data_IF_138303046679
#
_entry.id   IF_138303046679
#
_cell.length_a   1.000
_cell.length_b   1.000
_cell.length_c   1.000
_cell.angle_alpha   90.00
_cell.angle_beta   90.00
_cell.angle_gamma   90.00
#
_symmetry.space_group_name_H-M   'P 1'
#
loop_
_entity.id
_entity.type
_entity.pdbx_description
1 polymer ?
#
# COMPACT_ATOMS: atom_id res chain seq x y z
N UNK A 1 -1.12 16.08 -2.43
CA UNK A 1 -1.30 17.34 -1.90
C UNK A 1 -0.40 17.05 -0.83
N UNK A 2 0.21 18.53 -1.07
CA UNK A 2 0.92 19.29 0.53
C UNK A 2 0.80 18.11 2.08
N UNK A 3 2.08 17.24 2.19
CA UNK A 3 1.90 16.70 3.79
C UNK A 3 2.90 18.08 4.84
N UNK A 4 3.22 18.85 4.22
CA UNK A 4 4.19 20.15 4.88
C UNK A 4 5.34 19.62 5.28
N UNK A 5 5.98 19.79 6.43
CA UNK A 5 7.66 19.66 6.71
C UNK A 5 7.55 18.01 8.24
N UNK A 6 8.68 17.54 8.43
CA UNK A 6 8.60 17.05 9.34
C UNK A 6 8.90 17.21 10.52
N UNK A 7 7.98 16.88 11.48
CA UNK A 7 8.32 17.02 12.92
C UNK A 7 9.65 16.82 13.36
N UNK A 8 9.32 17.11 14.76
CA UNK A 8 10.56 17.04 15.68
C UNK A 8 10.96 16.09 15.86
N UNK A 9 12.65 15.83 15.48
CA UNK A 9 13.33 14.41 15.79
C UNK A 9 12.82 13.37 14.71
N UNK A 10 12.30 14.26 13.69
CA UNK A 10 11.35 13.24 12.34
C UNK A 10 12.57 13.69 11.29
N UNK A 11 13.49 13.01 10.44
CA UNK A 11 13.78 13.30 9.12
C UNK A 11 13.15 12.27 8.10
N UNK A 12 12.95 13.30 6.75
CA UNK A 12 13.01 12.77 5.66
C UNK A 12 13.99 12.48 4.69
N UNK A 13 13.65 11.02 3.86
CA UNK A 13 14.19 10.97 2.51
C UNK A 13 13.25 10.57 1.49
N UNK A 14 13.49 10.73 0.26
CA UNK A 14 12.68 10.53 -1.13
C UNK A 14 13.81 10.45 -1.91
N UNK A 15 13.87 8.98 -2.32
CA UNK A 15 14.95 8.50 -2.80
C UNK A 15 14.78 7.55 -4.03
N UNK A 16 15.50 7.69 -5.24
CA UNK A 16 15.05 7.02 -6.03
C UNK A 16 15.14 5.11 -5.81
N UNK A 17 15.32 4.65 -7.17
CA UNK A 17 15.47 2.85 -7.02
C UNK A 17 16.28 2.40 -6.26
N UNK A 18 17.72 3.78 -6.46
CA UNK A 18 19.12 2.95 -6.81
C UNK A 18 19.44 3.82 -5.14
N UNK A 19 18.43 4.39 -4.69
CA UNK A 19 18.79 4.94 -3.02
C UNK A 19 19.44 5.95 -3.13
N UNK A 20 18.96 6.85 -4.17
CA UNK A 20 19.77 8.06 -4.39
C UNK A 20 18.61 9.30 -3.92
N UNK A 21 19.47 10.23 -3.26
CA UNK A 21 18.30 11.24 -3.30
C UNK A 21 17.84 12.07 -4.17
N UNK A 22 16.56 12.45 -4.54
CA UNK A 22 15.97 12.93 -5.27
C UNK A 22 15.93 14.44 -5.34
N UNK A 23 16.11 15.39 -6.99
CA UNK A 23 15.80 16.61 -6.31
C UNK A 23 14.46 17.07 -6.36
N UNK A 24 13.96 18.29 -5.55
CA UNK A 24 13.18 18.63 -5.35
C UNK A 24 12.25 18.74 -7.12
N UNK A 25 10.85 18.82 -6.72
CA UNK A 25 9.95 18.48 -7.81
C UNK A 25 10.05 16.80 -8.46
N UNK A 26 11.18 16.05 -8.25
CA UNK A 26 11.60 14.67 -8.72
C UNK A 26 10.29 13.60 -7.55
N UNK A 27 10.05 12.99 -8.14
CA UNK A 27 8.99 11.48 -7.75
C UNK A 27 9.65 11.12 -6.61
N UNK A 28 10.04 9.91 -5.74
CA UNK A 28 10.44 9.22 -5.31
C UNK A 28 10.38 8.33 -4.07
N UNK A 29 10.30 7.55 -3.66
CA UNK A 29 10.25 6.60 -2.53
C UNK A 29 10.06 7.29 -1.10
N UNK A 30 9.18 7.31 -0.54
CA UNK A 30 9.14 8.20 0.88
C UNK A 30 9.80 7.50 1.88
N UNK A 31 10.74 7.54 3.09
CA UNK A 31 11.63 6.68 3.82
C UNK A 31 11.39 8.18 5.23
N UNK A 32 11.46 7.32 6.16
CA UNK A 32 11.51 8.34 7.87
C UNK A 32 12.54 7.70 8.48
N UNK A 33 12.94 8.86 9.09
CA UNK A 33 14.45 8.62 10.29
C UNK A 33 13.82 9.13 11.18
N UNK A 34 15.25 8.85 12.15
CA UNK A 34 15.14 9.70 13.45
C UNK A 34 13.97 8.72 14.55
N UNK A 35 14.55 9.49 16.05
CA UNK A 35 13.85 8.39 16.91
C UNK A 35 12.90 8.32 17.17
N UNK A 36 11.70 8.68 16.52
CA UNK A 36 10.26 7.96 16.48
C UNK A 36 9.86 7.02 16.04
N UNK A 37 11.06 6.53 15.18
CA UNK A 37 10.73 5.01 14.41
C UNK A 37 10.43 4.16 15.16
N UNK A 38 9.70 3.25 15.05
CA UNK A 38 9.35 1.99 15.60
C UNK A 38 10.43 0.81 15.82
N UNK A 39 10.72 -0.02 16.93
CA UNK A 39 11.47 -1.28 16.63
C UNK A 39 11.27 -2.18 15.81
N UNK A 40 9.35 -2.26 15.50
CA UNK A 40 9.53 -3.47 14.42
C UNK A 40 7.97 -3.87 14.48
N UNK A 41 7.27 -4.49 13.60
CA UNK A 41 6.24 -5.10 13.43
C UNK A 41 6.08 -6.38 14.56
N UNK A 42 5.61 -5.80 15.89
CA UNK A 42 5.43 -7.49 16.56
C UNK A 42 5.05 -8.64 16.16
N UNK A 43 6.22 -9.45 16.63
CA UNK A 43 5.85 -11.13 15.81
C UNK A 43 5.97 -11.47 14.58
N UNK A 44 6.88 -10.12 14.03
CA UNK A 44 6.99 -10.10 12.25
C UNK A 44 8.25 -10.11 11.88
N UNK A 45 9.56 -10.35 12.33
CA UNK A 45 10.75 -9.97 11.67
C UNK A 45 10.70 -9.72 10.17
N UNK A 46 10.71 -11.14 9.32
CA UNK A 46 10.47 -10.51 8.02
C UNK A 46 10.20 -9.10 7.54
N UNK A 47 9.29 -8.77 8.11
CA UNK A 47 8.16 -7.78 7.57
C UNK A 47 9.20 -6.06 8.37
N UNK A 48 9.17 -6.63 9.31
CA UNK A 48 10.47 -5.55 10.21
C UNK A 48 11.86 -5.54 8.94
N UNK A 49 12.16 -6.77 9.04
CA UNK A 49 13.87 -6.68 8.12
C UNK A 49 13.38 -5.59 6.83
N UNK A 50 12.40 -6.19 6.24
CA UNK A 50 11.67 -5.79 4.61
C UNK A 50 11.67 -3.87 4.70
N UNK A 51 10.67 -3.57 6.10
CA UNK A 51 10.53 -2.10 5.89
C UNK A 51 11.62 -1.08 6.93
N UNK A 52 12.13 -1.85 7.90
CA UNK A 52 12.93 -0.93 8.94
C UNK A 52 14.47 -1.62 8.07
N UNK A 53 14.74 -0.49 7.30
CA UNK A 53 16.27 -1.02 6.87
C UNK A 53 17.29 0.13 7.09
N UNK A 54 18.74 -0.11 6.92
CA UNK A 54 19.81 0.70 7.42
C UNK A 54 19.99 1.95 6.51
N UNK A 55 20.36 2.83 6.68
CA UNK A 55 20.05 4.49 6.51
C UNK A 55 21.57 4.47 5.46
N UNK A 56 21.41 4.64 4.33
CA UNK A 56 22.62 4.51 4.09
C UNK A 56 23.17 5.83 4.16
N UNK A 57 23.02 6.77 4.70
CA UNK A 57 23.22 8.29 4.82
C UNK A 57 24.10 8.50 6.59
N UNK A 58 23.46 7.70 7.36
CA UNK A 58 23.62 7.78 8.92
C UNK A 58 23.81 6.23 9.48
N UNK A 59 25.42 6.01 9.48
CA UNK A 59 25.95 4.56 9.73
C UNK A 59 25.48 4.25 11.20
N UNK A 60 24.55 3.03 10.82
CA UNK A 60 24.67 2.88 12.45
C UNK A 60 22.77 2.97 12.73
N UNK A 61 22.21 3.82 12.44
CA UNK A 61 20.44 4.22 12.58
C UNK A 61 20.12 3.06 11.28
N UNK A 62 18.89 3.57 10.94
CA UNK A 62 17.64 2.79 10.44
C UNK A 62 16.52 3.95 9.58
N UNK A 63 15.88 3.61 8.73
CA UNK A 63 14.96 4.26 8.19
C UNK A 63 14.12 3.33 7.64
N UNK A 64 12.73 3.70 7.77
CA UNK A 64 11.38 3.26 8.15
C UNK A 64 11.13 3.78 6.14
N UNK A 65 11.16 2.66 5.37
CA UNK A 65 10.30 2.66 4.29
C UNK A 65 8.73 2.66 4.21
N UNK A 66 7.76 3.35 3.91
CA UNK A 66 6.95 3.78 3.97
C UNK A 66 5.71 3.24 2.64
N UNK A 67 6.12 3.12 2.36
CA UNK A 67 6.19 2.80 0.50
C UNK A 67 4.75 3.71 -0.16
N UNK A 68 5.12 5.04 0.58
CA UNK A 68 4.56 6.45 -0.16
C UNK A 68 5.34 6.87 -0.87
N UNK A 69 5.12 7.60 -2.47
CA UNK A 69 5.57 8.10 -3.16
C UNK A 69 5.34 9.35 -3.01
N UNK A 70 6.31 10.39 -2.66
CA UNK A 70 6.48 11.63 -2.37
C UNK A 70 7.81 12.38 -3.27
N UNK A 71 7.13 13.72 -3.60
CA UNK A 71 8.55 14.53 -4.04
C UNK A 71 8.60 15.88 -2.69
N UNK A 72 9.89 16.66 -2.50
CA UNK A 72 10.34 18.08 -2.15
C UNK A 72 9.71 19.10 -3.40
N UNK A 73 9.00 19.86 -2.56
CA UNK A 73 8.77 20.92 -3.20
C UNK A 73 9.41 21.93 -3.03
N UNK A 74 9.68 23.31 -4.02
CA UNK A 74 10.72 23.79 -3.52
C UNK A 74 10.87 24.95 -2.13
N UNK A 75 9.42 24.68 -1.89
CA UNK A 75 9.85 25.63 -0.42
C UNK A 75 10.31 24.84 0.98
N UNK A 76 10.76 23.43 0.39
CA UNK A 76 11.19 22.17 1.51
C UNK A 76 9.90 21.66 1.96
N UNK A 77 8.65 21.93 1.16
CA UNK A 77 7.58 20.96 1.99
C UNK A 77 7.47 19.93 1.13
N UNK A 78 7.04 18.70 1.49
CA UNK A 78 6.60 17.47 1.26
C UNK A 78 5.33 17.31 0.36
N UNK A 79 5.18 16.67 -0.99
CA UNK A 79 3.77 16.73 -1.14
C UNK A 79 3.96 15.05 -1.83
N UNK A 80 2.72 14.77 -1.30
CA UNK A 80 2.32 13.20 -1.53
C UNK A 80 1.73 12.78 -2.66
N UNK A 81 1.96 11.95 -3.13
CA UNK A 81 2.02 11.41 -4.80
C UNK A 81 1.06 10.66 -4.86
N UNK A 82 0.91 9.51 -3.75
CA UNK A 82 0.29 8.30 -3.66
C UNK A 82 1.00 7.07 -3.19
N UNK A 83 0.53 5.91 -3.62
CA UNK A 83 1.65 4.20 -2.87
C UNK A 83 2.30 3.84 -4.17
N UNK A 84 3.90 3.45 -3.75
CA UNK A 84 4.06 2.48 -5.01
C UNK A 84 3.98 1.12 -4.48
N UNK A 85 3.39 0.51 -3.43
CA UNK A 85 2.65 -0.88 -3.60
C UNK A 85 1.22 -1.17 -3.76
N UNK A 86 0.28 -1.99 -4.00
CA UNK A 86 -0.69 -2.12 -4.17
C UNK A 86 -1.67 -1.95 -2.93
N UNK A 87 -1.15 -0.86 -2.04
CA UNK A 87 -2.43 -0.94 -0.94
C UNK A 87 -3.14 0.69 -0.91
N UNK A 88 -4.00 0.64 -1.09
CA UNK A 88 -5.35 1.09 -1.13
C UNK A 88 -6.35 1.78 -0.10
N UNK A 89 -7.02 3.42 -0.12
CA UNK A 89 -7.76 3.25 0.75
C UNK A 89 -8.79 3.91 0.32
N UNK A 90 -10.33 2.77 0.59
CA UNK A 90 -11.28 3.22 -0.06
C UNK A 90 -12.30 3.30 0.87
N UNK A 91 -12.84 4.51 0.99
CA UNK A 91 -13.98 5.43 1.90
C UNK A 91 -13.20 5.02 3.43
N UNK A 92 -11.91 5.76 3.45
CA UNK A 92 -10.83 5.54 4.42
C UNK A 92 -10.76 4.49 5.07
N UNK A 93 -10.80 3.66 4.67
CA UNK A 93 -10.61 1.90 4.80
C UNK A 93 -9.19 1.61 3.80
N UNK A 94 -8.20 1.32 4.68
CA UNK A 94 -6.82 0.53 4.55
C UNK A 94 -7.19 -1.05 3.85
N UNK A 95 -6.87 -0.86 2.55
CA UNK A 95 -7.20 -2.49 1.80
C UNK A 95 -5.65 -2.94 1.13
N UNK A 96 -5.38 -3.97 1.48
CA UNK A 96 -4.21 -4.64 0.79
C UNK A 96 -5.01 -5.44 -0.05
N UNK A 97 -4.64 -5.44 -1.05
CA UNK A 97 -4.68 -6.19 -2.64
C UNK A 97 -4.45 -7.75 -2.17
N UNK A 98 -3.35 -7.51 -1.80
CA UNK A 98 -2.45 -9.05 -1.94
C UNK A 98 -3.31 -10.26 -0.63
N UNK A 99 -4.03 -9.36 0.51
CA UNK A 99 -4.67 -10.10 1.84
C UNK A 99 -5.71 -10.65 0.75
N UNK A 100 -6.61 -10.07 -0.25
CA UNK A 100 -7.63 -10.21 -0.92
C UNK A 100 -7.53 -11.62 -1.73
N UNK A 101 -6.04 -11.15 -2.64
CA UNK A 101 -5.66 -12.16 -3.58
C UNK A 101 -5.06 -13.07 -2.86
N UNK A 102 -4.46 -13.83 -1.63
CA UNK A 102 -4.07 -14.86 -0.73
C UNK A 102 -5.34 -15.58 -1.01
N UNK A 103 -6.24 -14.89 -0.28
CA UNK A 103 -7.34 -15.74 0.25
C UNK A 103 -8.29 -16.46 -1.16
N UNK A 104 -8.68 -15.37 -2.08
CA UNK A 104 -8.90 -15.90 -3.24
C UNK A 104 -8.01 -16.99 -4.09
N UNK A 105 -7.19 -16.85 -3.78
CA UNK A 105 -6.35 -17.97 -5.00
C UNK A 105 -6.26 -19.37 -3.57
N UNK A 106 -6.89 -19.43 -2.30
CA UNK A 106 -6.62 -20.65 -1.60
C UNK A 106 -8.15 -21.35 -1.59
N UNK A 107 -9.28 -20.20 -2.68
CA UNK A 107 -10.56 -20.96 -2.58
C UNK A 107 -10.13 -22.13 -3.10
N UNK A 108 -11.56 -23.45 -2.62
CA UNK A 108 -11.39 -24.34 -3.99
C UNK A 108 -11.83 -24.19 -5.51
N UNK A 109 -11.40 -24.78 -6.47
CA UNK A 109 -11.26 -24.32 -7.69
C UNK A 109 -10.95 -23.26 -8.54
N UNK A 110 -9.96 -22.49 -7.73
CA UNK A 110 -9.92 -21.05 -7.85
C UNK A 110 -7.97 -21.21 -8.38
N UNK A 111 -7.77 -21.37 -9.87
CA UNK A 111 -6.13 -21.50 -9.91
C UNK A 111 -5.56 -20.12 -9.57
N UNK A 112 -6.24 -19.01 -10.70
CA UNK A 112 -5.54 -18.12 -10.54
C UNK A 112 -6.64 -16.72 -10.04
N UNK A 113 -6.13 -15.74 -9.15
CA UNK A 113 -6.86 -14.90 -8.45
C UNK A 113 -6.31 -13.71 -8.56
N UNK A 114 -6.60 -12.43 -8.94
CA UNK A 114 -6.74 -11.05 -8.86
C UNK A 114 -8.02 -9.91 -8.23
N UNK A 115 -7.11 -9.18 -7.25
CA UNK A 115 -8.30 -8.28 -7.05
C UNK A 115 -7.73 -6.61 -7.38
N UNK A 116 -8.62 -5.78 -7.75
CA UNK A 116 -8.51 -4.68 -8.42
C UNK A 116 -9.56 -3.18 -7.41
N UNK A 117 -9.10 -2.28 -7.77
CA UNK A 117 -10.33 -1.47 -7.27
C UNK A 117 -10.49 -0.70 -8.98
N UNK A 118 -11.61 -0.50 -8.93
CA UNK A 118 -11.87 0.05 -10.02
C UNK A 118 -13.15 0.96 -9.78
N UNK A 119 -13.86 2.08 -10.62
CA UNK A 119 -14.71 3.36 -10.67
C UNK A 119 -15.24 2.64 -11.84
N UNK A 120 -16.51 2.47 -11.64
CA UNK A 120 -17.48 1.83 -12.48
C UNK A 120 -18.52 2.76 -12.95
N UNK A 121 -19.30 4.04 -12.61
CA UNK A 121 -19.69 4.74 -12.62
C UNK A 121 -19.52 6.35 -12.18
N UNK A 122 -18.65 7.08 -13.05
CA UNK A 122 -18.22 8.63 -12.68
C UNK A 122 -19.51 9.49 -12.24
N UNK A 123 -20.59 9.33 -12.64
CA UNK A 123 -21.57 10.11 -12.22
C UNK A 123 -22.16 10.12 -10.87
N UNK A 124 -21.56 8.95 -10.36
CA UNK A 124 -22.28 8.77 -8.69
C UNK A 124 -20.82 9.69 -7.92
N UNK A 125 -20.09 10.14 -8.80
CA UNK A 125 -19.02 10.74 -7.90
C UNK A 125 -19.11 12.45 -7.56
N UNK A 126 -20.26 12.15 -6.76
CA UNK A 126 -20.50 13.50 -6.43
C UNK A 126 -20.54 13.07 -4.79
N UNK A 127 -18.93 13.53 -4.61
CA UNK A 127 -18.88 13.71 -2.92
C UNK A 127 -18.08 12.48 -2.25
N UNK A 128 -17.71 11.30 -2.63
CA UNK A 128 -17.44 10.35 -2.10
C UNK A 128 -16.25 9.56 -2.84
N UNK A 129 -16.07 8.23 -2.30
CA UNK A 129 -14.90 7.36 -2.91
C UNK A 129 -15.87 6.68 -3.77
N UNK A 130 -15.71 6.64 -5.34
CA UNK A 130 -16.70 5.95 -5.78
C UNK A 130 -15.60 4.37 -6.41
N UNK A 131 -14.78 4.01 -5.97
CA UNK A 131 -14.30 2.62 -6.12
C UNK A 131 -14.96 1.85 -5.26
N UNK A 132 -14.40 0.60 -6.34
CA UNK A 132 -15.18 -0.42 -5.66
C UNK A 132 -14.03 -1.80 -5.74
N UNK A 133 -13.97 -2.37 -5.17
CA UNK A 133 -13.23 -3.72 -4.80
C UNK A 133 -13.76 -5.22 -5.80
N UNK A 134 -13.08 -5.17 -7.27
CA UNK A 134 -13.12 -6.59 -8.20
C UNK A 134 -12.32 -7.48 -7.78
N UNK A 135 -13.06 -8.74 -7.55
CA UNK A 135 -11.97 -9.85 -7.65
C UNK A 135 -12.25 -10.34 -9.46
N UNK A 136 -11.07 -10.84 -9.86
CA UNK A 136 -11.35 -11.90 -10.83
C UNK A 136 -10.81 -13.31 -10.69
N UNK A 137 -10.79 -14.11 -11.18
CA UNK A 137 -11.01 -14.97 -11.10
C UNK A 137 -10.99 -16.26 -12.06
N UNK A 138 -9.82 -17.37 -12.17
CA UNK A 138 -10.09 -18.00 -13.18
C UNK A 138 -10.14 -19.70 -12.19
N UNK A 139 -10.94 -20.29 -13.02
CA UNK A 139 -11.28 -21.73 -12.59
C UNK A 139 -10.24 -22.71 -12.86
N UNK A 140 -9.55 -23.46 -11.94
CA UNK A 140 -8.70 -24.85 -12.54
C UNK A 140 -9.30 -26.12 -12.78
N UNK A 141 -10.60 -26.14 -12.95
CA UNK A 141 -11.35 -27.34 -13.83
C UNK A 141 -11.88 -26.55 -15.50
N UNK A 142 -11.95 -25.45 -15.29
CA UNK A 142 -12.55 -24.47 -16.54
C UNK A 142 -14.06 -24.71 -16.40
N UNK A 143 -15.09 -24.77 -15.74
CA UNK A 143 -16.13 -25.30 -15.09
C UNK A 143 -16.42 -23.25 -14.63
N UNK A 144 -17.82 -22.90 -14.94
CA UNK A 144 -18.33 -21.61 -14.13
C UNK A 144 -17.91 -22.03 -13.10
N UNK A 145 -17.49 -20.90 -11.97
CA UNK A 145 -17.54 -20.71 -10.79
C UNK A 145 -18.70 -19.97 -9.73
N UNK A 146 -19.27 -21.00 -8.83
CA UNK A 146 -20.60 -20.30 -8.20
C UNK A 146 -19.82 -19.19 -7.14
N UNK A 147 -20.40 -18.24 -7.84
CA UNK A 147 -19.65 -16.73 -7.66
C UNK A 147 -20.70 -16.37 -6.35
N UNK A 148 -21.74 -16.75 -5.78
CA UNK A 148 -22.13 -16.81 -4.43
C UNK A 148 -21.97 -17.29 -3.34
N UNK A 149 -21.30 -18.49 -3.62
CA UNK A 149 -20.68 -19.58 -2.63
C UNK A 149 -19.30 -19.07 -2.63
N UNK A 150 -18.33 -18.60 -3.34
CA UNK A 150 -17.31 -17.42 -3.14
C UNK A 150 -17.59 -16.53 -2.31
N UNK A 151 -18.22 -15.85 -2.38
CA UNK A 151 -18.59 -14.35 -1.91
C UNK A 151 -18.58 -14.89 -0.21
N UNK A 152 -19.84 -15.39 -0.18
CA UNK A 152 -20.00 -16.21 1.32
C UNK A 152 -18.80 -16.73 2.00
N UNK A 153 -17.87 -17.71 1.39
CA UNK A 153 -16.41 -18.35 2.01
C UNK A 153 -15.59 -16.68 2.84
N UNK A 154 -15.44 -15.64 1.37
CA UNK A 154 -14.71 -14.48 1.55
C UNK A 154 -15.11 -13.75 2.56
N UNK A 155 -16.46 -13.41 2.38
CA UNK A 155 -17.01 -12.80 4.24
C UNK A 155 -16.74 -13.26 5.28
N UNK A 156 -16.53 -14.86 5.54
CA UNK A 156 -16.03 -15.33 6.53
C UNK A 156 -14.66 -15.07 6.84
N UNK A 157 -13.80 -15.21 6.09
CA UNK A 157 -12.10 -15.00 6.28
C UNK A 157 -11.53 -13.43 5.73
N UNK A 158 -12.51 -13.08 5.49
CA UNK A 158 -11.83 -11.00 5.22
C UNK A 158 -12.64 -10.27 5.92
N UNK A 159 -12.25 -9.16 6.30
CA UNK A 159 -13.28 -7.77 7.21
C UNK A 159 -14.16 -7.16 6.24
N UNK A 160 -15.32 -7.16 6.85
CA UNK A 160 -16.24 -6.23 5.97
C UNK A 160 -16.38 -5.13 5.04
N UNK A 161 -15.28 -4.62 5.14
CA UNK A 161 -14.62 -3.34 4.15
C UNK A 161 -13.78 -4.11 3.27
N UNK A 162 -13.19 -5.56 2.92
CA UNK A 162 -12.41 -6.50 1.78
C UNK A 162 -13.35 -7.03 0.88
#
# INVERSE_FOLDING_TARGET
VPIGWPVWNTGLRILDAAMRPVPPGVAGDLYLTGIQLAQGYLGRPDLTASRFIADPFAPGERMYRTGDVARWLTNGAVEYLGRSDDQLKIRGQRIELGEIDRVMSALPDVGQAVSHACVFNQAAATGGDARQLVGYLVSDSGLPLDTAALKARLAEQLPPHM
#
